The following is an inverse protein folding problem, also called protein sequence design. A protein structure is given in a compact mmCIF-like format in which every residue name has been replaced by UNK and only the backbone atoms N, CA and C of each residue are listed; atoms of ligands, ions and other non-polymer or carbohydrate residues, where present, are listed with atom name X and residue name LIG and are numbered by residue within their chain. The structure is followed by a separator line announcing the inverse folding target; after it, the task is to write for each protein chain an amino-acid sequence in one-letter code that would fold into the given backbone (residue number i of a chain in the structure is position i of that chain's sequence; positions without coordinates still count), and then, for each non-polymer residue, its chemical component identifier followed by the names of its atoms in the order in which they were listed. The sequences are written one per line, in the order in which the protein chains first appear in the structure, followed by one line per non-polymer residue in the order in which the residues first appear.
data_IF_893297731074
#
_entry.id   IF_893297731074
#
_cell.length_a   1.000
_cell.length_b   1.000
_cell.length_c   1.000
_cell.angle_alpha   90.00
_cell.angle_beta   90.00
_cell.angle_gamma   90.00
#
_symmetry.space_group_name_H-M   'P 1'
#
loop_
_entity.id
_entity.type
_entity.pdbx_description
1 polymer ?
#
# COMPACT_ATOMS: atom_id res chain seq x y z
N UNK A 1 -65.17 -19.21 -9.33
CA UNK A 1 -64.64 -17.60 -8.70
C UNK A 1 -63.18 -17.51 -8.99
N UNK A 2 -63.18 -16.28 -9.43
CA UNK A 2 -61.92 -15.55 -9.54
C UNK A 2 -61.18 -14.96 -8.14
N UNK A 3 -59.92 -15.23 -7.64
CA UNK A 3 -59.18 -14.41 -7.09
C UNK A 3 -57.55 -14.66 -7.60
N UNK A 4 -57.93 -13.65 -8.49
CA UNK A 4 -56.39 -12.94 -8.90
C UNK A 4 -55.46 -12.30 -7.71
N UNK A 5 -54.54 -12.54 -7.59
CA UNK A 5 -53.71 -11.54 -6.99
C UNK A 5 -52.21 -11.48 -7.36
N UNK A 6 -51.99 -10.96 -8.41
CA UNK A 6 -51.09 -10.32 -8.70
C UNK A 6 -49.36 -10.58 -8.27
N UNK A 7 -48.50 -10.60 -9.13
CA UNK A 7 -46.83 -10.84 -8.92
C UNK A 7 -46.46 -9.04 -9.24
N UNK A 8 -45.76 -7.99 -8.16
CA UNK A 8 -45.44 -6.89 -8.46
C UNK A 8 -44.16 -6.83 -7.47
N UNK A 9 -42.98 -6.32 -8.38
CA UNK A 9 -42.10 -5.52 -7.64
C UNK A 9 -41.31 -5.89 -6.37
N UNK A 10 -39.68 -6.67 -6.75
CA UNK A 10 -38.58 -6.07 -6.49
C UNK A 10 -37.73 -5.20 -7.61
N UNK A 11 -36.89 -4.40 -7.35
CA UNK A 11 -36.40 -3.93 -6.33
C UNK A 11 -36.81 -2.38 -6.21
N UNK A 12 -36.81 -1.46 -4.90
CA UNK A 12 -36.30 -0.14 -4.89
C UNK A 12 -34.80 0.11 -4.60
N UNK A 13 -34.71 0.49 -5.10
CA UNK A 13 -32.83 1.12 -5.71
C UNK A 13 -33.39 2.85 -4.85
N UNK A 14 -33.28 3.04 -3.61
CA UNK A 14 -32.98 4.27 -3.84
C UNK A 14 -31.29 5.02 -4.58
N UNK A 15 -32.02 6.25 -4.88
CA UNK A 15 -30.75 6.86 -5.65
C UNK A 15 -29.72 7.21 -5.17
N UNK A 16 -28.10 6.19 -5.24
CA UNK A 16 -27.09 6.79 -4.42
C UNK A 16 -27.09 8.35 -4.83
N UNK A 17 -26.75 8.84 -3.91
CA UNK A 17 -26.42 10.70 -4.36
C UNK A 17 -24.98 10.29 -4.84
N UNK A 18 -24.69 11.22 -6.16
CA UNK A 18 -23.64 11.25 -6.62
C UNK A 18 -22.16 11.43 -5.93
N UNK A 19 -21.59 10.22 -5.76
CA UNK A 19 -20.15 10.24 -5.33
C UNK A 19 -19.17 11.05 -6.02
N UNK A 20 -18.37 11.98 -5.68
CA UNK A 20 -17.35 12.34 -6.56
C UNK A 20 -15.83 11.66 -6.93
N UNK A 21 -15.73 11.58 -7.97
CA UNK A 21 -14.59 11.29 -8.90
C UNK A 21 -13.79 10.52 -7.67
N UNK A 22 -14.07 9.27 -7.03
CA UNK A 22 -13.33 9.02 -6.70
C UNK A 22 -11.96 8.72 -7.22
N UNK A 23 -10.62 8.92 -7.13
CA UNK A 23 -9.92 8.92 -7.27
C UNK A 23 -9.45 7.08 -7.03
N UNK A 24 -9.49 6.41 -7.44
CA UNK A 24 -9.69 5.07 -7.28
C UNK A 24 -8.36 4.35 -6.21
N UNK A 25 -8.18 4.75 -5.47
CA UNK A 25 -7.37 4.43 -4.21
C UNK A 25 -7.80 3.13 -3.95
N UNK A 26 -6.60 2.40 -4.23
CA UNK A 26 -6.74 0.88 -3.75
C UNK A 26 -7.38 0.55 -2.42
N UNK A 27 -7.85 -0.48 -2.21
CA UNK A 27 -8.56 -1.37 -0.71
C UNK A 27 -7.75 -1.12 0.17
N UNK A 28 -6.04 -1.94 -0.01
CA UNK A 28 -4.68 -1.59 0.41
C UNK A 28 -4.54 0.25 0.83
N UNK A 29 -4.20 1.07 -0.12
CA UNK A 29 -4.04 2.23 0.45
C UNK A 29 -5.14 3.16 0.82
N UNK A 30 -6.25 2.63 1.00
CA UNK A 30 -7.32 3.52 1.72
C UNK A 30 -6.84 2.55 3.09
N UNK A 31 -6.69 1.29 3.70
CA UNK A 31 -6.43 0.91 5.05
C UNK A 31 -4.64 1.52 5.35
N UNK A 32 -4.22 1.40 4.26
CA UNK A 32 -2.68 2.47 4.82
C UNK A 32 -3.00 3.67 5.53
N UNK A 33 -4.05 4.41 4.69
CA UNK A 33 -4.49 6.04 5.01
C UNK A 33 -5.10 5.97 6.54
N UNK A 34 -6.29 4.79 6.34
CA UNK A 34 -6.67 4.68 8.10
C UNK A 34 -5.94 4.32 9.12
N UNK A 35 -4.84 3.60 8.97
CA UNK A 35 -4.06 3.36 10.07
C UNK A 35 -2.95 4.66 10.40
N UNK A 36 -3.10 4.96 9.29
CA UNK A 36 -1.83 6.40 9.38
C UNK A 36 -2.61 7.86 9.72
N UNK A 37 -3.90 8.14 10.11
CA UNK A 37 -4.71 8.57 10.78
C UNK A 37 -4.89 7.84 12.56
N UNK A 38 -4.58 6.70 12.57
CA UNK A 38 -4.97 6.31 13.91
C UNK A 38 -5.67 5.44 14.08
N UNK A 39 -6.43 5.02 13.10
CA UNK A 39 -7.89 4.10 13.30
C UNK A 39 -7.28 2.68 12.60
N UNK A 40 -6.60 2.09 13.54
CA UNK A 40 -5.52 0.61 13.72
C UNK A 40 -6.98 -0.40 13.75
N UNK A 41 -7.89 -0.01 14.63
CA UNK A 41 -8.83 -1.12 14.83
C UNK A 41 -9.84 -1.69 13.75
N UNK A 42 -10.52 -2.74 13.02
CA UNK A 42 -11.07 -3.34 11.87
C UNK A 42 -12.43 -2.20 11.92
N UNK A 43 -13.05 -2.05 13.61
CA UNK A 43 -14.44 -1.62 13.44
C UNK A 43 -14.17 0.18 13.14
N UNK A 44 -13.58 0.74 13.82
CA UNK A 44 -12.66 1.82 13.34
C UNK A 44 -12.16 2.48 12.13
N UNK A 45 -11.50 1.66 11.43
CA UNK A 45 -10.89 1.56 9.92
C UNK A 45 -11.76 1.38 8.83
N UNK A 46 -12.47 0.57 9.34
CA UNK A 46 -13.75 0.08 8.06
C UNK A 46 -14.57 1.56 8.20
N UNK A 47 -15.38 1.58 9.41
CA UNK A 47 -15.66 3.32 9.31
C UNK A 47 -15.28 4.46 8.56
N UNK A 48 -14.30 4.57 8.53
CA UNK A 48 -13.23 5.86 8.22
C UNK A 48 -12.78 5.53 6.65
N UNK A 49 -12.73 3.91 6.44
CA UNK A 49 -12.48 3.27 4.55
C UNK A 49 -13.94 4.00 4.04
N UNK A 50 -14.83 3.87 4.37
CA UNK A 50 -16.09 3.70 3.77
C UNK A 50 -16.68 5.52 4.05
N UNK A 51 -16.43 5.87 4.93
CA UNK A 51 -16.48 7.50 4.78
C UNK A 51 -15.55 8.20 4.32
N UNK A 52 -14.41 8.20 4.14
CA UNK A 52 -13.45 8.82 3.22
C UNK A 52 -12.87 8.22 1.82
N UNK A 53 -12.91 7.21 1.67
CA UNK A 53 -12.85 6.59 0.49
C UNK A 53 -14.21 5.93 -0.46
N UNK A 54 -15.42 6.06 -0.12
CA UNK A 54 -16.44 5.10 -0.62
C UNK A 54 -16.50 4.30 -0.65
N UNK A 55 -15.35 2.97 0.29
CA UNK A 55 -15.10 1.72 -0.37
C UNK A 55 -15.57 1.10 1.27
N UNK A 56 -16.57 -0.23 0.67
CA UNK A 56 -17.31 -1.31 1.49
C UNK A 56 -15.86 -2.28 1.84
N UNK A 57 -15.64 -2.56 3.08
CA UNK A 57 -14.60 -3.32 3.78
C UNK A 57 -15.02 -4.17 4.71
N UNK A 58 -15.13 -5.46 4.46
CA UNK A 58 -15.50 -6.45 5.61
C UNK A 58 -14.43 -6.45 6.78
N UNK A 59 -14.76 -6.58 8.28
CA UNK A 59 -13.43 -6.15 8.96
C UNK A 59 -12.27 -7.47 9.11
N UNK A 60 -13.22 -8.87 8.68
CA UNK A 60 -11.81 -9.76 8.03
C UNK A 60 -10.98 -9.09 7.26
N UNK A 61 -11.49 -8.27 5.94
CA UNK A 61 -10.35 -8.40 4.55
C UNK A 61 -10.09 -6.90 5.42
N UNK A 62 -10.16 -6.15 6.13
CA UNK A 62 -9.27 -4.72 6.87
C UNK A 62 -8.35 -5.70 7.79
N UNK A 63 -8.09 -6.36 8.30
CA UNK A 63 -7.04 -7.02 9.32
C UNK A 63 -6.34 -7.86 8.20
N UNK A 64 -6.77 -8.94 7.10
CA UNK A 64 -5.23 -9.07 6.56
C UNK A 64 -4.81 -8.41 5.70
N UNK A 65 -5.65 -7.48 5.29
CA UNK A 65 -4.92 -5.80 4.28
C UNK A 65 -3.55 -5.20 5.83
N UNK A 66 -4.22 -5.13 6.69
CA UNK A 66 -3.38 -4.09 7.51
C UNK A 66 -2.18 -5.51 8.34
N UNK A 67 -2.40 -6.76 8.29
CA UNK A 67 -1.48 -7.94 8.69
C UNK A 67 -0.58 -7.84 6.89
N UNK A 68 -0.56 -7.27 5.74
CA UNK A 68 0.04 -7.54 4.49
C UNK A 68 0.21 -6.65 4.37
N UNK A 69 0.13 -5.30 5.05
CA UNK A 69 0.82 -3.81 5.02
C UNK A 69 2.40 -3.97 5.65
N UNK A 70 2.18 -4.71 7.44
CA UNK A 70 2.99 -4.73 8.11
C UNK A 70 4.10 -5.41 7.73
N UNK A 71 3.72 -6.77 6.75
CA UNK A 71 4.60 -7.41 6.47
C UNK A 71 5.30 -6.93 4.86
N UNK A 72 4.64 -6.16 4.15
CA UNK A 72 5.19 -5.30 3.15
C UNK A 72 6.45 -4.43 3.75
N UNK A 73 5.88 -3.24 4.72
CA UNK A 73 7.02 -3.05 5.47
C UNK A 73 8.28 -3.19 6.01
N UNK A 74 7.92 -4.79 6.26
CA UNK A 74 9.27 -5.37 6.63
C UNK A 74 10.22 -6.40 6.32
N UNK A 75 10.24 -6.31 4.70
CA UNK A 75 10.52 -7.46 3.66
C UNK A 75 11.37 -8.21 4.44
N UNK A 76 11.32 -9.54 5.24
CA UNK A 76 11.82 -10.43 6.13
C UNK A 76 12.31 -11.26 4.14
N UNK A 77 13.30 -11.34 4.47
CA UNK A 77 14.09 -12.58 3.29
C UNK A 77 13.10 -13.32 3.39
N UNK A 78 12.18 -13.84 2.44
CA UNK A 78 11.75 -15.31 2.63
C UNK A 78 12.96 -15.87 1.62
N UNK A 79 13.12 -16.86 2.24
CA UNK A 79 13.97 -18.22 1.30
C UNK A 79 12.53 -18.33 0.41
N UNK A 80 12.53 -18.19 -1.17
CA UNK A 80 12.02 -19.07 -2.26
C UNK A 80 12.06 -20.12 -1.77
N UNK A 81 11.00 -21.17 -1.57
CA UNK A 81 10.62 -22.71 -1.67
C UNK A 81 10.31 -22.57 -3.10
N UNK A 82 11.90 -23.52 -3.60
CA UNK A 82 11.47 -23.79 -5.20
C UNK A 82 10.82 -24.99 -5.35
N UNK A 83 9.58 -24.49 -6.11
CA UNK A 83 9.28 -25.29 -7.23
C UNK A 83 10.40 -25.00 -8.07
N UNK A 84 10.56 -26.01 -8.72
CA UNK A 84 11.52 -26.46 -9.70
C UNK A 84 11.08 -25.65 -10.94
N UNK A 85 12.19 -25.27 -11.63
CA UNK A 85 13.20 -25.88 -12.48
C UNK A 85 14.37 -24.69 -12.42
N UNK A 86 15.89 -25.61 -13.25
CA UNK A 86 16.95 -24.82 -13.68
C UNK A 86 16.90 -24.04 -14.91
N UNK A 87 18.06 -23.34 -15.02
CA UNK A 87 19.27 -23.19 -14.67
C UNK A 87 19.38 -21.62 -14.35
N UNK A 88 20.63 -21.59 -13.67
CA UNK A 88 20.99 -19.96 -13.25
C UNK A 88 21.47 -19.03 -14.68
N UNK A 89 21.27 -17.80 -14.46
CA UNK A 89 21.79 -16.68 -14.77
C UNK A 89 22.23 -15.94 -14.29
N UNK A 90 23.71 -15.75 -14.71
CA UNK A 90 24.98 -15.07 -14.54
C UNK A 90 25.23 -14.24 -13.10
N UNK A 91 25.56 -14.46 -12.43
CA UNK A 91 25.94 -13.52 -10.81
C UNK A 91 26.91 -11.77 -12.00
N UNK A 92 26.01 -11.23 -12.53
CA UNK A 92 26.51 -9.78 -13.05
C UNK A 92 27.61 -9.60 -11.12
N UNK A 93 28.16 -8.46 -12.27
CA UNK A 93 29.61 -8.50 -11.17
C UNK A 93 29.15 -8.42 -10.05
N UNK A 94 29.97 -8.63 -9.19
CA UNK A 94 30.51 -7.96 -7.63
C UNK A 94 31.29 -6.18 -7.80
N UNK A 95 30.21 -5.08 -8.08
CA UNK A 95 30.64 -3.93 -7.35
C UNK A 95 31.77 -3.84 -6.47
N UNK A 96 33.39 -4.22 -6.77
CA UNK A 96 34.18 -4.05 -6.08
C UNK A 96 34.77 -2.92 -5.47
N UNK A 97 34.04 -2.20 -4.77
CA UNK A 97 33.81 -1.13 -3.70
C UNK A 97 33.97 -1.90 -2.38
N UNK A 98 34.72 -0.91 -1.63
CA UNK A 98 34.73 -1.44 -0.17
C UNK A 98 33.46 -1.55 0.70
N UNK A 99 33.27 -2.98 0.91
CA UNK A 99 32.02 -3.26 1.72
C UNK A 99 31.86 -1.96 2.81
N UNK A 100 30.03 -1.52 1.99
CA UNK A 100 29.56 -0.64 2.81
C UNK A 100 29.14 0.27 1.85
N UNK A 101 29.88 0.68 0.83
CA UNK A 101 29.65 1.59 -0.07
C UNK A 101 28.67 1.89 -0.70
N UNK A 102 27.64 0.69 -1.47
CA UNK A 102 26.74 0.11 -1.91
C UNK A 102 25.81 0.57 -0.76
N UNK A 103 25.52 0.45 0.66
CA UNK A 103 25.19 0.42 1.58
C UNK A 103 24.51 2.32 1.82
N UNK A 104 25.67 3.07 1.70
CA UNK A 104 25.92 4.13 1.17
C UNK A 104 25.16 5.36 0.59
N UNK A 105 25.67 4.91 -0.75
CA UNK A 105 24.97 5.41 -2.20
C UNK A 105 23.34 5.04 -1.76
N UNK A 106 23.20 4.12 -1.10
CA UNK A 106 21.34 3.94 -1.32
C UNK A 106 20.78 5.06 -0.41
N UNK A 107 21.48 5.48 0.67
CA UNK A 107 21.10 5.85 1.51
C UNK A 107 21.18 7.21 1.19
N UNK A 108 22.36 7.93 0.85
CA UNK A 108 22.35 9.29 -0.35
C UNK A 108 21.38 9.51 -1.18
N UNK A 109 21.17 8.47 -2.13
CA UNK A 109 19.57 8.35 -2.70
C UNK A 109 18.50 8.80 -2.30
N UNK A 110 17.95 8.51 -1.28
CA UNK A 110 16.90 8.80 -0.11
C UNK A 110 17.14 10.39 0.40
N UNK A 111 18.30 10.14 0.38
CA UNK A 111 18.60 11.90 1.09
C UNK A 111 17.97 12.78 0.10
N UNK A 112 18.75 12.65 -1.32
CA UNK A 112 18.49 13.46 -2.68
C UNK A 112 16.97 13.05 -2.99
N UNK A 113 16.83 12.55 -2.93
CA UNK A 113 14.94 12.09 -2.79
C UNK A 113 14.31 13.23 -2.28
N UNK A 114 14.37 13.19 -0.69
CA UNK A 114 13.59 14.30 0.40
C UNK A 114 14.10 15.86 0.03
N UNK A 115 15.53 15.92 -0.51
CA UNK A 115 15.98 17.23 0.39
C UNK A 115 16.36 17.55 -1.47
N UNK A 116 16.28 17.27 -2.41
CA UNK A 116 16.84 17.87 -3.37
C UNK A 116 18.32 17.40 -3.37
N UNK A 117 19.08 17.56 -4.50
CA UNK A 117 20.34 17.85 -5.14
C UNK A 117 21.26 18.54 -4.62
N UNK A 118 20.60 19.45 -4.84
CA UNK A 118 21.21 21.22 -4.83
C UNK A 118 21.75 21.07 -2.96
N UNK A 119 20.59 20.62 -2.28
CA UNK A 119 20.68 20.55 -0.59
C UNK A 119 21.85 19.80 -0.09
N UNK A 120 21.97 18.53 -0.46
CA UNK A 120 22.77 17.56 -0.52
C UNK A 120 24.21 17.81 -0.59
N UNK A 121 24.27 18.84 -1.71
CA UNK A 121 25.58 19.23 -1.95
C UNK A 121 26.15 20.51 -0.93
N UNK A 122 25.30 21.34 -0.64
CA UNK A 122 25.24 22.36 0.82
C UNK A 122 25.51 21.50 1.74
N UNK A 123 25.39 20.69 1.87
CA UNK A 123 25.58 19.91 3.45
C UNK A 123 26.70 19.73 3.10
N UNK A 124 27.04 19.21 1.56
CA UNK A 124 28.65 18.22 2.03
C UNK A 124 29.55 19.08 2.03
N UNK A 125 29.45 20.16 1.28
CA UNK A 125 30.54 21.35 1.44
C UNK A 125 30.76 21.58 3.26
N UNK A 126 29.63 21.21 3.90
CA UNK A 126 30.20 22.18 5.84
C UNK A 126 30.71 21.17 5.83
N UNK A 127 31.25 20.30 5.52
CA UNK A 127 32.07 18.74 5.98
C UNK A 127 33.64 18.82 5.50
N UNK A 128 33.44 19.85 4.17
CA UNK A 128 34.83 19.96 3.90
C UNK A 128 36.01 20.87 4.75
N UNK A 129 36.56 20.22 4.94
CA UNK A 129 37.96 20.53 5.76
C UNK A 129 38.82 21.35 5.16
#
# INVERSE_FOLDING_TARGET
MAKKKTPEAPPEQAPEPAAPPVEKITQREAVEKAIAAGKGSPVDGVAYVKEQFGITLGNAAFSTLKSQLKKASNPSPKKADRASESPKPALRATDSGPPGVALQVEAIKSLVEMLGANQVISIARLFEK
#
